data_IF_814897532578
#
_entry.id   IF_814897532578
#
_cell.length_a   1.000
_cell.length_b   1.000
_cell.length_c   1.000
_cell.angle_alpha   90.00
_cell.angle_beta   90.00
_cell.angle_gamma   90.00
#
_symmetry.space_group_name_H-M   'P 1'
#
loop_
_entity.id
_entity.type
_entity.pdbx_description
1 polymer ?
#
# COMPACT_ATOMS: atom_id res chain seq x y z
N UNK A 1 20.05 3.95 9.99
CA UNK A 1 20.24 2.71 10.14
C UNK A 1 19.63 1.81 10.66
N UNK A 2 18.47 1.56 11.06
CA UNK A 2 18.24 0.38 12.15
C UNK A 2 18.19 -0.98 11.63
N UNK A 3 18.33 -2.05 12.44
CA UNK A 3 18.80 -3.13 11.63
C UNK A 3 17.39 -4.23 12.64
N UNK A 4 16.83 -5.14 12.24
CA UNK A 4 15.63 -6.00 12.59
C UNK A 4 16.54 -7.16 12.43
N UNK A 5 15.73 -8.04 12.50
CA UNK A 5 16.39 -9.40 13.01
C UNK A 5 14.98 -10.50 12.36
N UNK A 6 14.47 -11.16 11.21
CA UNK A 6 13.65 -11.95 11.04
C UNK A 6 13.63 -13.19 11.53
N UNK A 7 12.61 -13.54 12.40
CA UNK A 7 12.38 -14.89 13.22
C UNK A 7 12.52 -16.11 12.06
N UNK A 8 12.59 -17.39 12.45
CA UNK A 8 12.62 -18.59 12.01
C UNK A 8 10.49 -18.73 11.30
N UNK A 9 10.14 -17.71 11.95
CA UNK A 9 8.66 -17.92 11.39
C UNK A 9 8.33 -16.70 10.73
N UNK A 10 9.54 -16.18 9.92
CA UNK A 10 9.30 -14.53 8.91
C UNK A 10 8.72 -13.35 9.74
N UNK A 11 8.85 -13.42 10.98
CA UNK A 11 8.68 -12.33 11.77
C UNK A 11 9.21 -11.22 12.31
N UNK A 12 9.02 -9.86 12.06
CA UNK A 12 10.43 -8.66 12.70
C UNK A 12 9.37 -7.73 13.26
N UNK A 13 10.47 -7.17 14.28
CA UNK A 13 9.96 -6.00 15.25
C UNK A 13 10.46 -4.87 14.26
N UNK A 14 9.43 -4.20 13.96
CA UNK A 14 9.85 -2.72 13.40
C UNK A 14 10.08 -2.01 14.69
N UNK A 15 11.54 -1.53 14.69
CA UNK A 15 12.09 -0.51 15.37
C UNK A 15 11.50 0.37 15.84
N UNK A 16 11.09 1.10 16.74
CA UNK A 16 10.64 1.99 17.73
C UNK A 16 10.55 3.36 16.93
N UNK A 17 12.08 3.94 16.54
CA UNK A 17 11.83 5.11 15.93
C UNK A 17 11.65 4.88 14.08
N UNK A 18 11.53 4.01 13.40
CA UNK A 18 10.85 3.60 11.98
C UNK A 18 9.07 3.66 12.04
N UNK A 19 9.33 3.06 13.48
CA UNK A 19 7.47 3.17 13.62
C UNK A 19 6.97 4.46 14.02
N UNK A 20 7.44 5.16 14.94
CA UNK A 20 7.64 6.72 15.16
C UNK A 20 7.68 7.44 13.53
N UNK A 21 8.23 7.31 12.47
CA UNK A 21 8.49 8.28 11.70
C UNK A 21 7.29 7.80 10.55
N UNK A 22 6.75 6.53 10.49
CA UNK A 22 5.91 5.99 9.65
C UNK A 22 4.56 6.48 10.42
N UNK A 23 4.38 6.61 11.42
CA UNK A 23 3.27 7.00 12.00
C UNK A 23 1.90 5.59 12.39
N UNK A 24 3.01 4.69 12.85
CA UNK A 24 2.59 3.50 13.17
C UNK A 24 2.33 3.06 14.44
N UNK A 25 1.35 2.48 14.29
CA UNK A 25 0.27 1.99 15.61
C UNK A 25 0.30 0.25 15.84
N UNK A 26 -0.61 -0.16 17.17
CA UNK A 26 -0.96 -1.49 17.23
C UNK A 26 -2.48 -1.23 16.69
N UNK A 27 -2.47 -1.85 16.25
CA UNK A 27 -3.83 -2.32 15.26
C UNK A 27 -4.11 -1.39 13.61
N UNK A 28 -2.62 -1.21 13.26
CA UNK A 28 -2.73 -0.52 11.89
C UNK A 28 -2.61 -1.83 10.85
N UNK A 29 -3.41 -1.44 9.69
CA UNK A 29 -2.68 -2.69 8.82
C UNK A 29 -1.88 -1.94 7.35
N UNK A 30 -0.71 -2.45 7.42
CA UNK A 30 -0.15 -2.19 6.55
C UNK A 30 0.19 -3.29 5.29
N UNK A 31 0.44 -2.83 4.03
CA UNK A 31 0.89 -2.95 2.49
C UNK A 31 2.35 -3.58 2.54
N UNK A 32 2.63 -4.80 1.87
CA UNK A 32 3.77 -4.77 1.32
C UNK A 32 3.76 -4.73 -0.04
N UNK A 33 5.22 -3.78 -0.56
CA UNK A 33 5.40 -4.17 -2.33
C UNK A 33 6.82 -4.38 -2.08
N UNK A 34 7.47 -5.40 -3.35
CA UNK A 34 8.11 -5.79 -3.39
C UNK A 34 9.15 -5.20 -4.75
N UNK A 35 9.68 -4.69 -4.55
CA UNK A 35 10.98 -3.61 -5.74
C UNK A 35 11.65 -3.98 -5.82
N UNK A 36 12.22 -4.73 -6.90
CA UNK A 36 14.02 -5.68 -7.28
C UNK A 36 14.19 -6.26 -5.83
N UNK A 37 15.45 -5.70 -5.17
CA UNK A 37 15.66 -6.63 -3.96
C UNK A 37 15.27 -5.80 -2.66
N UNK A 38 13.93 -4.71 -2.67
CA UNK A 38 13.57 -3.85 -1.73
C UNK A 38 12.58 -4.26 -1.46
N UNK A 39 11.64 -3.87 -0.24
CA UNK A 39 10.81 -4.32 0.61
C UNK A 39 10.12 -3.00 1.03
N UNK A 40 9.06 -2.01 0.10
CA UNK A 40 8.27 -1.25 0.82
C UNK A 40 6.88 -1.61 1.32
N UNK A 41 7.22 -1.19 2.85
CA UNK A 41 6.10 -0.87 3.68
C UNK A 41 5.24 0.59 3.50
N UNK A 42 3.94 0.19 3.53
CA UNK A 42 2.79 1.37 3.44
C UNK A 42 1.85 0.89 4.39
N UNK A 43 1.55 1.97 5.18
CA UNK A 43 0.28 1.94 6.56
C UNK A 43 -0.84 2.45 5.55
N UNK A 44 -1.99 1.40 5.98
CA UNK A 44 -3.22 1.52 4.98
C UNK A 44 -4.33 2.01 5.47
N UNK A 45 -4.75 3.23 4.93
CA UNK A 45 -5.67 3.71 5.43
C UNK A 45 -7.11 3.01 5.84
N UNK A 46 -7.84 3.36 6.77
CA UNK A 46 -9.17 2.82 7.39
C UNK A 46 -10.04 3.11 6.13
N UNK A 47 -10.40 1.70 5.51
CA UNK A 47 -11.24 2.07 3.96
C UNK A 47 -10.92 1.88 2.62
N UNK A 48 -9.09 1.21 2.50
CA UNK A 48 -8.24 1.49 1.81
C UNK A 48 -7.64 3.14 1.19
N UNK A 49 -7.07 2.92 0.10
CA UNK A 49 -6.32 4.07 -0.05
C UNK A 49 -7.43 5.19 -0.91
N UNK A 50 -7.88 6.00 0.48
CA UNK A 50 -9.00 6.56 0.77
C UNK A 50 -9.27 7.87 -0.38
N UNK A 51 -7.77 8.74 -1.37
CA UNK A 51 -7.32 9.22 -2.06
C UNK A 51 -7.57 8.25 -3.66
N UNK A 52 -7.54 7.51 -3.91
CA UNK A 52 -7.64 6.69 -4.98
C UNK A 52 -9.16 6.30 -5.09
N UNK A 53 -10.10 5.96 -3.75
CA UNK A 53 -11.34 6.16 -3.83
C UNK A 53 -12.19 7.65 -4.49
N UNK A 54 -11.62 8.18 -4.16
CA UNK A 54 -11.95 9.91 -4.78
C UNK A 54 -11.57 9.91 -5.85
N UNK A 55 -10.39 9.74 -6.15
CA UNK A 55 -10.24 9.73 -7.69
C UNK A 55 -10.88 8.98 -8.73
N UNK A 56 -11.02 7.82 -8.14
CA UNK A 56 -11.62 6.64 -9.21
C UNK A 56 -13.58 7.56 -9.51
N UNK A 57 -14.18 8.05 -8.31
CA UNK A 57 -15.19 8.61 -8.54
C UNK A 57 -15.14 9.67 -9.36
N UNK A 58 -14.04 10.74 -9.09
CA UNK A 58 -13.93 11.89 -10.28
C UNK A 58 -13.78 11.48 -11.92
N UNK A 59 -13.05 10.14 -11.79
CA UNK A 59 -12.83 9.76 -13.54
C UNK A 59 -14.14 8.84 -13.96
N UNK A 60 -14.91 9.35 -13.88
CA UNK A 60 -16.41 8.80 -14.52
C UNK A 60 -16.27 8.80 -16.13
N UNK A 61 -15.48 10.26 -16.17
CA UNK A 61 -15.80 10.30 -18.19
C UNK A 61 -14.86 8.76 -18.49
N UNK A 62 -13.53 8.58 -18.20
CA UNK A 62 -13.32 6.73 -18.20
C UNK A 62 -14.01 6.12 -18.33
N UNK A 63 -14.80 5.72 -18.20
CA UNK A 63 -16.08 4.70 -17.57
C UNK A 63 -16.71 4.43 -18.87
N UNK A 64 -16.62 4.92 -19.98
CA UNK A 64 -18.08 4.57 -20.82
C UNK A 64 -17.77 2.95 -21.48
N UNK A 65 -18.77 2.71 -22.37
CA UNK A 65 -18.63 1.57 -22.93
C UNK A 65 -17.81 1.53 -23.96
N UNK A 66 -17.61 2.89 -24.64
CA UNK A 66 -16.30 3.22 -25.54
C UNK A 66 -15.81 3.21 -25.34
N UNK A 67 -14.91 3.32 -24.23
CA UNK A 67 -13.42 3.21 -23.34
C UNK A 67 -13.22 1.83 -23.00
N UNK A 68 -14.16 1.46 -22.60
CA UNK A 68 -14.05 -0.10 -22.01
C UNK A 68 -13.99 -0.91 -23.81
N UNK A 69 -14.56 -1.10 -24.34
CA UNK A 69 -14.74 -1.65 -25.84
C UNK A 69 -13.08 -1.19 -26.64
N UNK A 70 -12.40 0.10 -26.48
CA UNK A 70 -10.94 0.56 -26.30
C UNK A 70 -10.08 -0.25 -26.16
N UNK A 71 -10.25 -0.51 -24.63
CA UNK A 71 -8.96 -1.11 -23.78
C UNK A 71 -9.42 -2.74 -23.44
N UNK A 72 -10.50 -3.34 -23.66
CA UNK A 72 -10.62 -4.71 -23.19
C UNK A 72 -9.61 -5.81 -23.42
N UNK A 73 -8.37 -5.76 -24.56
CA UNK A 73 -7.51 -6.74 -25.00
C UNK A 73 -5.48 -6.23 -24.87
N UNK A 74 -5.51 -4.93 -24.29
CA UNK A 74 -4.13 -4.38 -24.14
C UNK A 74 -3.62 -5.01 -22.86
#
# INVERSE_FOLDING_TARGET
>A
MELARITSKGQMTIPKRVREAAHLAAGDTVTFVVDDDQVLIRKVAPGGDEYLRAIQGTLGEWNSPEDEEAWRGL
#
